data_IF_825993662177
#
_entry.id   IF_825993662177
#
_cell.length_a   1.000
_cell.length_b   1.000
_cell.length_c   1.000
_cell.angle_alpha   90.00
_cell.angle_beta   90.00
_cell.angle_gamma   90.00
#
_symmetry.space_group_name_H-M   'P 1'
#
loop_
_entity.id
_entity.type
_entity.pdbx_description
1 polymer ?
#
# COMPACT_ATOMS: atom_id res chain seq x y z
N UNK A 1 8.31 2.64 21.33
CA UNK A 1 7.03 1.98 21.57
C UNK A 1 6.26 1.43 20.35
N UNK A 2 5.68 0.37 20.08
CA UNK A 2 4.79 -0.13 19.15
C UNK A 2 3.33 0.79 18.62
N UNK A 3 3.37 0.95 17.72
CA UNK A 3 1.87 1.98 17.18
C UNK A 3 1.09 0.88 17.71
N UNK A 4 -0.20 0.94 18.18
CA UNK A 4 -1.16 0.34 18.60
C UNK A 4 -2.06 0.70 17.51
N UNK A 5 -2.56 -0.11 16.89
CA UNK A 5 -3.34 -0.13 15.77
C UNK A 5 -4.31 -1.43 14.62
N UNK A 6 -5.36 -1.77 14.01
CA UNK A 6 -5.72 -2.77 13.17
C UNK A 6 -4.61 -3.01 12.17
N UNK A 7 -3.87 -4.11 11.68
CA UNK A 7 -2.96 -4.17 11.09
C UNK A 7 -3.52 -4.99 10.36
N UNK A 8 -3.55 -4.79 8.75
CA UNK A 8 -4.06 -6.22 7.44
C UNK A 8 -2.55 -5.75 6.97
N UNK A 9 -1.96 -7.37 7.22
CA UNK A 9 -0.63 -7.51 6.46
C UNK A 9 -1.43 -8.19 4.94
N UNK A 10 -0.26 -8.35 4.25
CA UNK A 10 -0.66 -9.09 2.80
C UNK A 10 -0.80 -10.82 2.69
N UNK A 11 -0.65 -11.16 4.10
CA UNK A 11 -1.59 -12.69 3.85
C UNK A 11 -2.54 -12.65 4.73
N UNK A 12 -3.25 -11.75 5.34
CA UNK A 12 -4.45 -11.04 5.87
C UNK A 12 -5.83 -11.83 5.01
N UNK A 13 -7.06 -12.48 5.28
CA UNK A 13 -7.72 -12.66 4.41
C UNK A 13 -8.29 -10.46 4.02
N UNK A 14 -8.28 -9.91 4.88
CA UNK A 14 -8.70 -8.68 4.73
C UNK A 14 -7.82 -7.54 3.52
N UNK A 15 -6.58 -8.81 2.48
CA UNK A 15 -5.85 -8.05 1.67
C UNK A 15 -6.16 -9.03 0.69
N UNK A 16 -6.30 -8.66 -0.13
CA UNK A 16 -7.20 -8.85 -1.81
C UNK A 16 -5.79 -8.30 -3.12
N UNK A 17 -5.64 -8.81 -3.73
CA UNK A 17 -4.97 -9.05 -5.01
C UNK A 17 -5.55 -9.30 -6.23
N UNK A 18 -5.09 -8.65 -7.41
CA UNK A 18 -5.54 -8.82 -8.92
C UNK A 18 -4.97 -10.32 -8.94
N UNK A 19 -5.61 -11.30 -9.35
CA UNK A 19 -5.26 -12.63 -10.16
C UNK A 19 -3.93 -12.40 -11.30
N UNK A 20 -2.79 -11.69 -11.23
CA UNK A 20 -1.86 -11.25 -12.05
C UNK A 20 -0.48 -12.23 -11.77
N UNK A 21 0.12 -13.06 -13.02
CA UNK A 21 1.59 -13.82 -12.82
C UNK A 21 2.51 -12.77 -12.49
N UNK A 22 2.37 -11.20 -12.51
CA UNK A 22 3.41 -10.46 -12.09
C UNK A 22 3.66 -10.25 -10.81
N UNK A 23 3.12 -10.64 -10.08
CA UNK A 23 3.67 -10.46 -8.43
C UNK A 23 4.36 -11.30 -8.37
N UNK A 24 5.56 -10.60 -7.71
CA UNK A 24 6.87 -11.08 -6.92
C UNK A 24 6.44 -11.28 -5.85
N UNK A 25 7.44 -11.77 -4.91
CA UNK A 25 7.38 -12.18 -3.20
C UNK A 25 8.90 -12.12 -2.70
N UNK A 26 8.89 -10.91 -2.36
CA UNK A 26 10.16 -10.62 -1.08
C UNK A 26 10.19 -11.34 0.43
N UNK A 27 11.14 -11.03 1.08
CA UNK A 27 11.46 -11.75 2.27
C UNK A 27 11.97 -10.07 3.09
N UNK A 28 11.13 -9.67 2.77
CA UNK A 28 11.25 -7.93 3.83
C UNK A 28 10.19 -7.05 3.99
N UNK A 29 10.24 -6.40 4.52
CA UNK A 29 9.04 -6.15 5.14
C UNK A 29 8.33 -6.68 6.58
N UNK A 30 6.91 -6.21 6.76
CA UNK A 30 6.18 -6.55 8.02
C UNK A 30 6.17 -8.13 8.00
N UNK A 31 6.68 -8.29 8.97
CA UNK A 31 7.23 -9.97 9.48
C UNK A 31 7.68 -11.11 8.33
N UNK A 32 8.82 -10.09 7.89
CA UNK A 32 9.43 -10.66 6.67
C UNK A 32 9.15 -11.09 5.73
N UNK A 33 8.07 -10.05 5.23
CA UNK A 33 7.27 -10.78 3.78
C UNK A 33 6.74 -9.45 2.99
N UNK A 34 6.34 -9.49 1.90
CA UNK A 34 6.13 -8.17 0.68
C UNK A 34 5.67 -9.19 -0.56
N UNK A 35 4.75 -8.26 -0.79
CA UNK A 35 4.53 -8.74 -2.34
C UNK A 35 5.01 -7.49 -3.36
N UNK A 36 5.68 -7.55 -4.57
CA UNK A 36 5.68 -6.36 -5.26
C UNK A 36 5.95 -7.01 -6.78
N UNK A 37 5.70 -5.94 -7.14
CA UNK A 37 6.19 -6.11 -8.99
C UNK A 37 6.86 -5.05 -9.85
N UNK A 38 6.82 -4.99 -11.27
CA UNK A 38 7.72 -3.84 -11.74
C UNK A 38 6.44 -2.95 -11.50
N UNK A 39 7.12 -1.41 -11.74
CA UNK A 39 6.24 -0.53 -12.06
C UNK A 39 5.67 -0.41 -13.39
N UNK A 40 4.65 -0.01 -13.81
CA UNK A 40 4.22 0.89 -15.18
C UNK A 40 3.48 1.94 -15.20
N UNK A 41 3.69 2.41 -16.74
CA UNK A 41 3.60 3.72 -16.67
C UNK A 41 2.18 4.34 -16.96
N UNK A 42 1.13 3.78 -17.76
CA UNK A 42 0.12 3.87 -18.35
C UNK A 42 -1.05 3.18 -17.33
N UNK A 43 -2.10 3.82 -16.99
CA UNK A 43 -3.34 2.85 -16.49
C UNK A 43 -4.19 1.87 -17.45
N UNK A 44 -3.70 2.12 -18.58
CA UNK A 44 -4.32 1.36 -19.64
C UNK A 44 -3.45 -0.49 -19.37
N UNK A 45 -2.20 -0.29 -19.10
CA UNK A 45 -1.36 -1.38 -18.55
C UNK A 45 -1.03 -1.73 -17.33
N UNK A 46 -2.35 -1.38 -15.75
CA UNK A 46 -2.41 -2.16 -14.79
C UNK A 46 -3.11 -3.35 -14.84
N UNK A 47 -1.97 -4.05 -13.65
CA UNK A 47 -2.40 -5.38 -13.55
C UNK A 47 -2.08 -6.39 -12.08
N UNK A 48 -1.54 -5.63 -11.72
CA UNK A 48 -1.13 -5.68 -10.00
C UNK A 48 -1.66 -4.44 -9.36
N UNK A 49 -3.21 -4.94 -8.43
CA UNK A 49 -3.77 -3.69 -7.70
C UNK A 49 -3.84 -4.80 -6.22
N UNK A 50 -3.77 -4.17 -5.45
CA UNK A 50 -3.73 -4.72 -3.60
C UNK A 50 -4.92 -3.87 -3.15
N UNK A 51 -5.57 -4.45 -2.33
CA UNK A 51 -6.77 -4.06 -1.72
C UNK A 51 -6.75 -4.36 -0.01
N UNK A 52 -6.72 -3.55 0.68
CA UNK A 52 -6.25 -3.66 1.97
C UNK A 52 -7.91 -3.40 2.73
N UNK A 53 -8.31 -3.98 3.48
CA UNK A 53 -9.92 -3.50 3.84
C UNK A 53 -10.20 -4.30 5.18
N UNK A 54 -9.96 -3.42 6.20
CA UNK A 54 -9.92 -3.59 7.75
C UNK A 54 -11.41 -3.74 8.04
N UNK A 55 -11.81 -4.15 9.41
CA UNK A 55 -13.08 -4.00 9.84
C UNK A 55 -13.06 -3.26 11.30
N UNK A 56 -13.33 -2.37 10.98
CA UNK A 56 -13.79 -1.12 11.76
C UNK A 56 -14.94 -0.82 12.47
N UNK A 57 -14.48 -1.16 13.99
CA UNK A 57 -15.85 -1.11 14.94
C UNK A 57 -16.40 0.19 15.74
N UNK A 58 -15.34 1.13 15.44
CA UNK A 58 -15.14 1.97 16.28
C UNK A 58 -15.54 3.31 15.54
N UNK A 59 -16.51 4.39 15.16
CA UNK A 59 -16.01 5.61 14.81
C UNK A 59 -15.11 6.77 15.27
N UNK A 60 -14.52 6.87 14.43
CA UNK A 60 -13.15 7.63 15.23
C UNK A 60 -12.15 8.29 13.85
N UNK A 61 -11.44 9.12 14.17
CA UNK A 61 -10.36 9.83 13.55
C UNK A 61 -9.10 8.47 13.62
N UNK A 62 -8.88 8.36 12.51
CA UNK A 62 -7.80 7.07 12.36
C UNK A 62 -6.21 7.68 11.68
N UNK A 63 -5.16 7.49 11.76
CA UNK A 63 -4.19 8.10 11.41
C UNK A 63 -3.70 6.77 10.47
N UNK A 64 -3.61 6.73 9.19
CA UNK A 64 -2.90 5.04 8.50
C UNK A 64 -1.71 5.37 7.97
N UNK A 65 -1.12 4.16 8.28
CA UNK A 65 0.62 3.76 7.57
C UNK A 65 0.45 2.86 7.24
N UNK A 66 1.02 3.28 5.97
CA UNK A 66 1.89 2.05 5.34
C UNK A 66 3.40 1.25 5.98
N UNK A 67 3.26 0.08 5.51
CA UNK A 67 4.74 -0.74 5.58
C UNK A 67 5.41 -0.23 5.01
N UNK A 68 6.27 0.41 4.26
CA UNK A 68 7.73 0.44 3.55
C UNK A 68 8.64 -0.69 3.81
N UNK A 69 9.24 -1.74 2.96
CA UNK A 69 10.20 -2.54 2.97
C UNK A 69 11.19 -2.06 2.83
N UNK A 70 12.22 -3.02 3.44
CA UNK A 70 13.76 -1.89 2.79
C UNK A 70 13.92 -2.77 1.49
N UNK A 71 13.46 -3.39 0.94
CA UNK A 71 13.79 -3.70 -0.41
C UNK A 71 12.49 -3.95 -1.41
N UNK A 72 12.47 -4.01 -2.78
CA UNK A 72 11.58 -4.34 -3.48
C UNK A 72 10.73 -3.01 -3.90
N UNK A 73 11.04 -1.69 -2.97
CA UNK A 73 10.38 -0.45 -2.71
C UNK A 73 10.95 0.80 -3.65
N UNK A 74 11.58 0.71 -4.62
CA UNK A 74 12.34 1.53 -5.07
C UNK A 74 11.67 2.44 -6.27
N UNK A 75 10.34 2.14 -6.27
CA UNK A 75 9.12 3.57 -6.83
C UNK A 75 9.00 4.71 -6.24
N UNK A 76 9.33 6.37 -7.08
CA UNK A 76 9.40 7.42 -5.94
C UNK A 76 7.85 7.91 -6.25
N UNK A 77 6.67 6.88 -6.64
CA UNK A 77 5.47 7.41 -6.97
C UNK A 77 3.88 6.33 -6.89
N UNK A 78 4.17 5.63 -5.60
CA UNK A 78 3.90 4.77 -5.21
C UNK A 78 2.08 5.43 -4.78
N UNK A 79 0.76 5.48 -5.50
CA UNK A 79 -0.17 5.98 -5.49
C UNK A 79 -1.22 5.51 -4.95
N UNK A 80 -1.89 5.76 -3.37
CA UNK A 80 -2.46 5.21 -2.49
C UNK A 80 -4.07 5.87 -2.76
N UNK A 81 -4.62 5.07 -2.87
CA UNK A 81 -6.52 5.35 -3.24
C UNK A 81 -6.85 5.05 -1.46
N UNK A 82 -6.96 6.08 -0.83
CA UNK A 82 -7.56 5.75 0.20
C UNK A 82 -9.19 6.08 0.27
N UNK A 83 -9.96 5.32 0.59
CA UNK A 83 -11.58 4.97 0.44
C UNK A 83 -11.82 5.25 2.17
N UNK A 84 -12.88 6.58 2.62
CA UNK A 84 -12.66 6.87 3.80
C UNK A 84 -14.32 7.45 4.15
N UNK A 85 -14.91 7.69 5.00
CA UNK A 85 -16.43 7.92 5.77
C UNK A 85 -16.25 9.44 4.75
N UNK A 86 -15.44 10.42 4.39
CA UNK A 86 -15.47 11.60 3.76
C UNK A 86 -15.57 11.53 1.95
N UNK A 87 -15.17 10.56 1.74
CA UNK A 87 -14.66 10.21 0.34
C UNK A 87 -13.80 9.56 -0.23
N UNK A 88 -12.80 10.07 -0.57
CA UNK A 88 -11.51 9.19 -1.79
C UNK A 88 -10.37 10.58 -1.72
N UNK A 89 -9.45 9.82 -1.19
CA UNK A 89 -7.86 10.70 -0.95
C UNK A 89 -7.06 10.08 -1.33
N UNK A 90 -6.21 10.59 -2.43
CA UNK A 90 -5.21 10.27 -2.90
C UNK A 90 -4.06 10.65 -2.30
N UNK A 91 -3.00 9.64 -1.88
CA UNK A 91 -1.43 9.59 -1.39
C UNK A 91 -0.18 9.72 -2.74
N UNK A 92 0.68 10.28 -2.91
CA UNK A 92 2.11 9.61 -3.03
C UNK A 92 3.05 9.62 -1.91
N UNK A 93 3.30 8.02 -2.68
CA UNK A 93 4.73 8.02 -1.58
C UNK A 93 5.89 7.65 -2.23
N UNK A 94 7.15 8.38 -2.08
CA UNK A 94 8.47 7.87 -2.58
C UNK A 94 9.07 6.35 -1.78
N UNK A 95 8.65 5.74 -2.18
CA UNK A 95 8.74 3.99 -1.40
C UNK A 95 10.63 4.27 -1.50
N UNK A 96 10.91 4.80 -2.14
CA UNK A 96 12.85 4.62 -2.22
C UNK A 96 13.25 5.47 -0.93
N UNK A 97 12.58 6.65 -0.51
CA UNK A 97 13.04 7.25 0.89
C UNK A 97 13.16 6.26 2.08
N UNK A 98 12.06 5.07 1.72
CA UNK A 98 12.21 4.63 3.49
C UNK A 98 12.75 3.33 3.27
N UNK A 99 13.00 2.78 4.62
CA UNK A 99 13.45 1.35 4.82
C UNK A 99 12.99 0.67 6.37
N UNK A 100 12.10 -0.11 5.95
CA UNK A 100 11.48 -1.02 6.83
C UNK A 100 11.08 0.16 8.04
N UNK A 101 10.22 0.56 7.45
CA UNK A 101 9.23 1.56 8.15
C UNK A 101 7.46 2.00 7.84
N UNK A 102 6.84 2.22 9.21
CA UNK A 102 6.00 3.02 8.61
C UNK A 102 5.78 4.44 8.19
N UNK A 103 4.89 4.26 7.45
CA UNK A 103 5.07 5.62 6.57
C UNK A 103 3.81 6.51 6.68
N UNK A 104 3.42 7.31 7.38
CA UNK A 104 1.80 7.80 7.77
C UNK A 104 1.30 8.42 5.92
N UNK A 105 0.05 8.29 5.47
CA UNK A 105 -0.55 8.51 4.79
C UNK A 105 -1.36 9.33 4.71
N UNK A 106 -1.80 9.95 6.26
CA UNK A 106 -2.64 10.98 6.76
C UNK A 106 -3.79 10.71 7.59
N UNK A 107 -4.41 11.39 8.31
CA UNK A 107 -5.43 10.63 8.93
C UNK A 107 -7.29 11.27 8.26
N UNK A 108 -7.75 10.00 8.35
CA UNK A 108 -9.18 10.11 7.71
C UNK A 108 -10.52 9.50 9.57
N UNK A 109 -11.61 9.83 8.37
CA UNK A 109 -12.71 9.39 9.67
C UNK A 109 -12.91 7.79 8.98
N UNK A 110 -13.26 6.99 9.66
CA UNK A 110 -13.72 5.69 9.78
C UNK A 110 -14.43 5.27 10.76
N UNK A 111 -15.17 4.33 10.66
CA UNK A 111 -16.60 3.91 11.43
C UNK A 111 -17.40 2.80 10.94
N UNK A 112 -18.13 2.03 12.13
CA UNK A 112 -18.68 1.11 11.30
C UNK A 112 -19.42 0.49 10.39
N UNK A 113 -19.42 0.02 9.43
CA UNK A 113 -20.35 -0.01 7.87
C UNK A 113 -20.09 0.89 7.38
N UNK A 114 -19.10 1.46 7.31
CA UNK A 114 -18.39 2.54 6.30
C UNK A 114 -17.16 2.00 5.42
N UNK A 115 -17.04 2.39 4.15
CA UNK A 115 -15.58 2.33 3.62
C UNK A 115 -14.36 2.72 4.47
N UNK A 116 -13.41 1.67 4.38
CA UNK A 116 -12.22 1.78 5.34
C UNK A 116 -10.93 1.40 4.21
N UNK A 117 -11.29 1.46 2.92
CA UNK A 117 -10.54 0.72 2.04
C UNK A 117 -9.45 1.45 1.96
N UNK A 118 -8.15 1.18 1.65
CA UNK A 118 -6.99 1.26 0.61
C UNK A 118 -6.49 0.52 -0.54
N UNK A 119 -6.35 1.33 -1.87
CA UNK A 119 -5.75 0.53 -2.89
C UNK A 119 -4.60 1.29 -3.50
N UNK A 120 -3.87 0.36 -3.90
CA UNK A 120 -2.42 0.73 -4.88
C UNK A 120 -2.45 -0.20 -5.65
N UNK A 121 -2.21 0.76 -6.51
CA UNK A 121 -1.85 -0.31 -7.95
C UNK A 121 -0.14 -0.73 -8.22
N UNK A 122 0.23 -0.71 -9.57
CA UNK A 122 1.47 -0.86 -9.90
C UNK A 122 1.56 0.42 -10.71
N UNK A 123 0.32 1.46 -11.17
CA UNK A 123 0.52 2.21 -12.10
C UNK A 123 1.09 3.15 -11.57
N UNK A 124 2.33 3.73 -11.79
CA UNK A 124 3.21 4.75 -10.93
C UNK A 124 3.37 6.26 -11.90
N UNK A 125 3.14 5.69 -13.02
CA UNK A 125 3.98 6.56 -13.96
C UNK A 125 5.12 6.82 -14.28
N UNK A 126 5.95 6.09 -13.72
CA UNK A 126 7.64 6.01 -13.92
C UNK A 126 7.43 4.79 -15.51
N UNK A 127 8.68 5.04 -16.15
CA UNK A 127 9.18 4.29 -17.18
C UNK A 127 9.04 2.76 -16.61
N UNK A 128 8.61 1.77 -17.57
CA UNK A 128 8.13 0.14 -17.87
C UNK A 128 9.11 -0.91 -18.48
N UNK A 129 10.07 0.13 -19.11
CA UNK A 129 11.28 -0.54 -20.03
C UNK A 129 11.99 -1.58 -18.77
N UNK A 130 11.92 -2.54 -18.31
CA UNK A 130 12.91 -3.13 -18.13
C UNK A 130 14.31 -3.44 -18.23
N UNK A 131 14.97 -2.76 -19.73
CA UNK A 131 16.53 -2.61 -20.14
C UNK A 131 17.02 -1.36 -19.13
N UNK A 132 15.72 -0.58 -19.18
CA UNK A 132 15.81 0.89 -18.61
C UNK A 132 16.81 0.83 -16.77
N UNK A 133 17.38 1.26 -16.93
CA UNK A 133 18.24 1.88 -15.52
C UNK A 133 17.35 2.77 -14.49
N UNK A 134 16.14 3.54 -14.87
CA UNK A 134 14.81 3.78 -14.00
C UNK A 134 13.91 2.48 -13.87
N UNK A 135 13.86 1.63 -14.05
CA UNK A 135 13.15 0.60 -14.17
C UNK A 135 12.64 0.49 -12.12
N UNK A 136 11.67 0.48 -12.10
CA UNK A 136 11.54 0.66 -10.17
C UNK A 136 10.51 -0.39 -9.85
N UNK A 137 10.69 -0.76 -8.77
CA UNK A 137 9.89 -1.74 -7.47
C UNK A 137 8.71 -0.94 -7.06
N UNK A 138 7.74 -1.55 -7.11
CA UNK A 138 6.33 -1.16 -6.44
C UNK A 138 6.42 -2.10 -5.07
N UNK A 139 6.59 -1.96 -3.80
CA UNK A 139 5.81 -2.82 -2.86
C UNK A 139 4.43 -2.92 -2.71
N UNK A 140 4.47 -4.06 -1.98
CA UNK A 140 3.00 -3.90 -1.71
C UNK A 140 3.20 -4.93 -0.18
N UNK A 141 2.63 -4.26 1.32
CA UNK A 141 3.21 -4.67 2.70
C UNK A 141 2.16 -4.91 3.17
N UNK A 142 2.07 -4.27 4.50
CA UNK A 142 0.85 -4.21 5.90
C UNK A 142 0.53 -2.79 5.93
N UNK A 143 -0.88 -2.61 5.65
CA UNK A 143 -1.42 -1.03 6.62
C UNK A 143 -1.57 -1.10 7.87
N UNK A 144 -1.77 0.16 8.13
CA UNK A 144 -1.66 0.27 10.15
C UNK A 144 -2.85 1.36 9.89
N UNK A 145 -4.32 1.09 10.45
CA UNK A 145 -5.23 2.28 11.47
C UNK A 145 -5.11 2.37 12.86
N UNK A 146 -4.54 3.43 13.25
CA UNK A 146 -4.41 3.86 14.23
C UNK A 146 -5.01 4.89 14.64
N UNK A 147 -5.94 4.65 15.94
CA UNK A 147 -7.08 5.85 16.36
C UNK A 147 -6.70 7.25 17.50
N UNK A 148 -6.85 8.37 16.64
CA UNK A 148 -6.22 9.28 17.30
C UNK A 148 -7.39 10.26 17.99
#
# INVERSE_FOLDING_TARGET
GYLDGIVVSEDSSQFVRSPSQHWYRGTWGHQRRNYWTWTVRDCKDEECVAIWSPVINELGRYELFAHIPSDNATTLNARYEITHADGISRVTVVQNDYYDQWVSLGAYKFGPGRPATVRLSDVTGEPSDANSDEYKQIAFDAMMWTRI
#
